data_IF_951306550990
#
_entry.id   IF_951306550990
#
_cell.length_a   1.000
_cell.length_b   1.000
_cell.length_c   1.000
_cell.angle_alpha   90.00
_cell.angle_beta   90.00
_cell.angle_gamma   90.00
#
_symmetry.space_group_name_H-M   'P 1'
#
loop_
_entity.id
_entity.type
_entity.pdbx_description
1 polymer ?
#
# COMPACT_ATOMS: atom_id res chain seq x y z
N UNK A 1 -15.37 -0.51 -0.02
CA UNK A 1 -13.78 -0.58 -0.73
C UNK A 1 -12.53 -0.60 0.46
N UNK A 2 -11.50 -1.47 0.36
CA UNK A 2 -10.55 -2.04 1.65
C UNK A 2 -8.66 -1.76 0.40
N UNK A 3 -9.05 -1.38 -0.80
CA UNK A 3 -8.23 -1.67 -1.60
C UNK A 3 -7.43 -0.16 -2.10
N UNK A 4 -6.36 0.65 -2.11
CA UNK A 4 -5.69 1.76 -3.08
C UNK A 4 -4.86 1.26 -3.73
N UNK A 5 -4.85 1.96 -5.25
CA UNK A 5 -3.23 1.37 -5.82
C UNK A 5 -2.76 2.78 -5.83
N UNK A 6 -1.42 2.42 -5.70
CA UNK A 6 0.04 3.75 -5.85
C UNK A 6 0.82 3.45 -7.03
N UNK A 7 0.58 4.57 -7.98
CA UNK A 7 1.67 4.72 -8.81
C UNK A 7 2.87 4.64 -8.62
N UNK A 8 3.96 4.41 -8.89
CA UNK A 8 5.11 4.19 -8.76
C UNK A 8 6.05 4.36 -9.85
N UNK A 9 7.69 4.93 -9.49
CA UNK A 9 8.72 4.81 -10.71
C UNK A 9 8.59 3.01 -10.61
N UNK A 10 8.62 2.08 -11.61
CA UNK A 10 9.14 0.77 -12.01
C UNK A 10 10.59 0.38 -10.88
N UNK A 11 10.64 -0.52 -10.07
CA UNK A 11 11.34 -0.95 -9.32
C UNK A 11 12.00 -0.53 -7.94
N UNK A 12 10.86 0.87 -7.43
CA UNK A 12 10.06 1.56 -6.41
C UNK A 12 9.19 0.80 -5.83
N UNK A 13 8.44 -0.45 -5.49
CA UNK A 13 7.45 -0.48 -5.18
C UNK A 13 7.51 -0.94 -3.93
N UNK A 14 8.83 -1.66 -3.25
CA UNK A 14 8.81 -1.63 -2.03
C UNK A 14 9.04 -0.27 -0.79
N UNK A 15 9.60 0.43 -1.80
CA UNK A 15 9.71 2.25 -1.02
C UNK A 15 8.61 2.07 -0.93
N UNK A 16 7.75 2.44 -2.13
CA UNK A 16 6.32 2.63 -1.97
C UNK A 16 5.58 2.12 -0.79
N UNK A 17 5.53 0.87 -1.28
CA UNK A 17 4.70 0.24 0.04
C UNK A 17 5.34 0.40 1.63
N UNK A 18 6.46 0.52 1.38
CA UNK A 18 6.70 1.09 3.03
C UNK A 18 6.22 2.26 3.18
N UNK A 19 6.42 3.26 2.64
CA UNK A 19 6.27 4.87 2.60
C UNK A 19 4.12 4.97 3.32
N UNK A 20 3.48 3.97 2.44
CA UNK A 20 2.28 3.73 2.58
C UNK A 20 1.65 3.06 3.88
N UNK A 21 2.82 2.31 3.76
CA UNK A 21 2.24 0.99 5.65
C UNK A 21 3.02 1.91 6.97
N UNK A 22 3.48 3.04 6.83
CA UNK A 22 3.85 3.85 7.70
C UNK A 22 3.09 5.03 7.78
N UNK A 23 3.05 6.06 6.52
CA UNK A 23 1.96 7.01 6.85
C UNK A 23 0.49 6.18 7.30
N UNK A 24 -0.07 5.63 6.89
CA UNK A 24 -1.46 4.93 6.93
C UNK A 24 -1.60 4.64 8.54
N UNK A 25 -0.73 3.61 8.84
CA UNK A 25 -0.16 3.00 10.55
C UNK A 25 -0.11 4.36 11.07
N UNK A 26 0.24 5.08 11.30
CA UNK A 26 0.40 6.55 11.70
C UNK A 26 -1.30 7.17 12.25
N UNK A 27 -1.96 6.53 11.19
CA UNK A 27 -3.50 7.24 11.70
C UNK A 27 -4.52 6.25 11.42
N UNK A 28 -4.16 4.67 12.26
CA UNK A 28 -4.59 3.44 12.53
C UNK A 28 -5.20 2.79 11.11
N UNK A 29 -4.95 3.23 10.37
CA UNK A 29 -5.81 2.83 9.15
C UNK A 29 -4.36 1.53 8.74
N UNK A 30 -5.04 0.35 9.12
CA UNK A 30 -3.48 -0.78 9.39
C UNK A 30 -4.09 -1.54 8.17
N UNK A 31 -3.23 -2.12 7.48
CA UNK A 31 -3.23 -2.91 6.06
C UNK A 31 -1.90 -3.33 5.67
N UNK A 32 -1.88 -4.44 4.33
CA UNK A 32 -0.75 -4.90 3.75
C UNK A 32 -1.11 -4.28 2.16
N UNK A 33 0.61 -4.04 2.04
CA UNK A 33 0.79 -3.60 0.65
C UNK A 33 1.00 -5.11 -0.24
N UNK A 34 0.47 -5.00 -1.57
CA UNK A 34 0.72 -5.94 -2.63
C UNK A 34 1.58 -5.60 -3.73
N UNK A 35 2.61 -6.26 -3.58
CA UNK A 35 3.41 -5.65 -5.08
C UNK A 35 3.82 -6.76 -6.38
N UNK A 36 4.21 -6.34 -7.32
CA UNK A 36 4.81 -6.78 -8.17
C UNK A 36 6.45 -5.81 -8.62
N UNK A 37 7.15 -6.73 -8.64
CA UNK A 37 8.41 -5.97 -9.19
C UNK A 37 8.40 -5.47 -10.85
N UNK A 38 8.71 -4.32 -10.86
CA UNK A 38 8.91 -3.67 -12.19
C UNK A 38 7.40 -3.05 -12.77
N UNK A 39 5.89 -3.16 -11.67
CA UNK A 39 5.13 -2.96 -12.05
C UNK A 39 4.57 -1.40 -12.23
N UNK A 40 5.45 -0.76 -11.76
CA UNK A 40 5.17 0.27 -11.51
C UNK A 40 3.95 0.99 -10.60
N UNK A 41 3.14 0.19 -10.05
CA UNK A 41 2.31 0.32 -8.88
C UNK A 41 2.22 -0.79 -7.97
N UNK A 42 1.57 -0.45 -6.37
CA UNK A 42 1.25 -1.15 -5.55
C UNK A 42 -0.13 -1.40 -5.49
N UNK A 43 -0.48 -2.15 -4.42
CA UNK A 43 -1.67 -2.20 -3.85
C UNK A 43 -2.23 -2.19 -2.45
N UNK A 44 -2.21 -1.31 -1.49
CA UNK A 44 -2.61 -1.24 0.05
C UNK A 44 -3.88 -1.74 0.14
N UNK A 45 -3.85 -2.75 0.55
CA UNK A 45 -5.11 -3.58 1.07
C UNK A 45 -5.43 -2.96 2.70
N UNK A 46 -6.41 -2.61 2.94
CA UNK A 46 -6.46 -1.83 4.54
C UNK A 46 -7.49 -3.00 5.17
N UNK A 47 -6.98 -3.72 6.20
CA UNK A 47 -7.74 -4.20 7.43
C UNK A 47 -8.90 -3.99 7.91
N UNK A 48 -9.28 -3.01 7.75
CA UNK A 48 -10.40 -2.40 8.62
C UNK A 48 -12.00 -3.51 8.85
N UNK A 49 -12.04 -3.85 9.89
CA UNK A 49 -13.66 -4.23 10.30
C UNK A 49 -14.69 -3.61 9.81
N UNK A 50 -15.16 -4.36 8.50
CA UNK A 50 -16.32 -3.90 8.14
C UNK A 50 -17.21 -3.81 9.51
N UNK A 51 -17.14 -2.39 9.88
CA UNK A 51 -18.81 -2.64 10.99
C UNK A 51 -20.10 -2.84 9.95
#
# INVERSE_FOLDING_TARGET
MNKVVLLCRPGFEKECAAEITDKAGKREIFGFARLKEHAGYGIYQCSQPVD
#
